data_IF_965087883306
#
_entry.id   IF_965087883306
#
_cell.length_a   1.000
_cell.length_b   1.000
_cell.length_c   1.000
_cell.angle_alpha   90.00
_cell.angle_beta   90.00
_cell.angle_gamma   90.00
#
_symmetry.space_group_name_H-M   'P 1'
#
loop_
_entity.id
_entity.type
_entity.pdbx_description
1 polymer ?
#
# COMPACT_ATOMS: atom_id res chain seq x y z
N UNK A 1 -7.73 14.96 -19.67
CA UNK A 1 -7.72 15.40 -18.56
C UNK A 1 -6.89 16.45 -18.29
N UNK A 2 -5.21 15.85 -17.81
CA UNK A 2 -4.25 16.62 -18.21
C UNK A 2 -3.74 16.88 -19.58
N UNK A 3 -4.36 15.88 -20.39
CA UNK A 3 -3.79 16.11 -21.95
C UNK A 3 -4.92 17.39 -22.54
N UNK A 4 -6.17 17.20 -21.83
CA UNK A 4 -6.79 18.24 -22.76
C UNK A 4 -6.59 19.78 -21.92
N UNK A 5 -6.46 19.91 -20.98
CA UNK A 5 -5.85 21.03 -20.28
C UNK A 5 -4.36 21.36 -21.08
N UNK A 6 -3.96 20.58 -21.93
CA UNK A 6 -2.48 20.65 -22.33
C UNK A 6 -1.36 21.04 -21.02
N UNK A 7 -1.69 20.09 -20.21
CA UNK A 7 -0.47 20.22 -18.89
C UNK A 7 0.22 19.03 -19.42
N UNK A 8 1.60 18.80 -19.61
CA UNK A 8 2.80 17.68 -19.76
C UNK A 8 3.55 17.41 -18.81
N UNK A 9 2.38 17.33 -17.15
CA UNK A 9 3.38 17.33 -16.28
C UNK A 9 3.70 15.90 -16.52
N UNK A 10 3.24 14.48 -16.75
CA UNK A 10 4.03 13.50 -16.69
C UNK A 10 4.72 13.37 -17.72
N UNK A 11 5.02 13.97 -18.74
CA UNK A 11 6.84 13.87 -19.29
C UNK A 11 7.55 14.64 -18.50
N UNK A 12 7.54 15.43 -17.10
CA UNK A 12 8.69 15.85 -16.71
C UNK A 12 8.48 15.10 -15.20
N UNK A 13 7.50 14.73 -14.70
CA UNK A 13 7.82 14.48 -13.27
C UNK A 13 8.03 12.41 -13.61
N UNK A 14 8.68 11.82 -12.66
CA UNK A 14 8.58 10.97 -13.01
C UNK A 14 7.12 9.92 -12.28
N UNK A 15 6.73 10.39 -11.16
CA UNK A 15 5.21 10.49 -10.56
C UNK A 15 4.73 11.77 -10.66
N UNK A 16 3.50 11.82 -11.14
CA UNK A 16 2.96 13.13 -11.23
C UNK A 16 1.81 13.21 -9.90
N UNK A 17 1.33 11.85 -9.39
CA UNK A 17 0.75 11.60 -7.93
C UNK A 17 1.79 11.86 -6.28
N UNK A 18 3.13 12.27 -7.00
CA UNK A 18 4.41 12.16 -6.09
C UNK A 18 4.35 13.41 -5.29
N UNK A 19 5.02 14.19 -4.30
CA UNK A 19 4.91 14.93 -3.64
C UNK A 19 5.28 15.93 -4.87
N UNK A 20 5.75 16.10 -5.58
CA UNK A 20 5.61 17.80 -5.88
C UNK A 20 4.54 17.41 -7.02
N UNK A 21 4.10 16.75 -7.58
CA UNK A 21 2.83 16.76 -8.54
C UNK A 21 1.95 17.10 -7.59
N UNK A 22 1.31 16.45 -6.54
CA UNK A 22 0.59 17.06 -6.11
C UNK A 22 0.71 18.27 -5.43
N UNK A 23 1.65 18.70 -5.16
CA UNK A 23 1.68 19.87 -4.08
C UNK A 23 1.71 21.26 -5.47
N UNK A 24 1.88 21.18 -6.96
CA UNK A 24 1.61 21.63 -8.47
C UNK A 24 -0.13 21.60 -8.28
N UNK A 25 -0.24 20.44 -8.44
CA UNK A 25 -1.95 20.17 -8.86
C UNK A 25 -3.12 20.79 -7.69
N UNK A 26 -2.45 20.52 -6.58
CA UNK A 26 -3.69 21.31 -5.29
C UNK A 26 -3.11 22.74 -5.99
N UNK A 27 -2.17 23.52 -5.76
CA UNK A 27 -2.04 25.00 -6.07
C UNK A 27 -3.06 25.24 -7.43
N UNK A 28 -2.91 24.39 -8.40
CA UNK A 28 -4.07 24.86 -9.78
C UNK A 28 -5.42 24.77 -9.04
N UNK A 29 -5.55 23.36 -8.59
CA UNK A 29 -7.00 23.44 -7.83
C UNK A 29 -7.34 24.81 -6.59
N UNK A 30 -6.64 24.89 -5.92
CA UNK A 30 -6.94 27.09 -5.01
C UNK A 30 -6.82 27.59 -6.20
N UNK A 31 -6.26 27.81 -7.28
CA UNK A 31 -6.35 28.81 -8.41
C UNK A 31 -5.74 29.61 -9.29
N UNK A 32 -4.27 28.95 -8.63
CA UNK A 32 -3.07 29.29 -9.27
C UNK A 32 -2.58 28.63 -11.22
N UNK A 33 -2.07 30.01 -11.56
CA UNK A 33 -2.03 29.35 -13.10
C UNK A 33 -0.58 30.03 -13.78
N UNK A 34 0.20 30.86 -12.57
CA UNK A 34 1.89 31.09 -12.83
C UNK A 34 2.41 29.76 -12.74
N UNK A 35 3.12 29.20 -14.37
CA UNK A 35 3.78 28.56 -14.30
C UNK A 35 5.10 28.69 -13.83
N UNK A 36 5.38 29.97 -13.29
CA UNK A 36 6.50 29.84 -12.55
C UNK A 36 6.68 29.86 -10.88
N UNK A 37 5.08 30.30 -10.28
CA UNK A 37 4.87 29.75 -8.81
C UNK A 37 4.47 28.65 -9.09
N UNK A 38 4.08 27.61 -9.76
CA UNK A 38 3.74 25.72 -9.42
C UNK A 38 4.74 25.73 -10.05
N UNK A 39 5.65 25.85 -11.10
CA UNK A 39 7.08 25.10 -11.15
C UNK A 39 8.17 25.46 -9.92
N UNK A 40 8.00 26.23 -8.74
CA UNK A 40 8.60 26.49 -7.84
C UNK A 40 8.27 25.74 -6.56
N UNK A 41 7.48 24.78 -6.35
CA UNK A 41 6.67 23.91 -5.32
C UNK A 41 7.34 22.70 -5.64
N UNK A 42 8.10 22.54 -6.89
CA UNK A 42 8.88 21.47 -7.36
C UNK A 42 9.80 20.96 -6.59
N UNK A 43 10.26 19.73 -5.77
CA UNK A 43 10.45 19.48 -4.67
C UNK A 43 11.97 18.61 -5.01
N UNK A 44 12.59 18.44 -4.18
CA UNK A 44 14.13 16.98 -4.34
C UNK A 44 14.48 16.96 -5.91
N UNK A 45 14.53 16.01 -6.56
CA UNK A 45 15.24 16.02 -8.45
C UNK A 45 14.15 16.76 -9.10
N UNK A 46 12.83 16.86 -8.95
CA UNK A 46 11.88 17.66 -9.72
C UNK A 46 12.02 19.06 -9.91
N UNK A 47 13.12 19.61 -8.39
CA UNK A 47 13.54 21.30 -8.74
C UNK A 47 14.67 21.11 -9.60
N UNK A 48 15.41 20.08 -9.96
CA UNK A 48 16.76 20.20 -11.43
C UNK A 48 15.91 20.72 -12.75
N UNK A 49 14.52 20.49 -12.32
CA UNK A 49 13.80 20.47 -13.67
C UNK A 49 13.05 21.51 -13.95
N UNK A 50 12.87 22.15 -12.89
CA UNK A 50 12.25 23.92 -12.43
C UNK A 50 11.71 24.37 -14.01
N UNK A 51 12.91 24.87 -14.98
CA UNK A 51 12.89 24.88 -16.24
C UNK A 51 11.83 24.06 -17.35
N UNK A 52 11.98 22.86 -17.34
CA UNK A 52 11.17 21.96 -17.73
C UNK A 52 9.60 22.19 -17.44
N UNK A 53 9.19 21.92 -16.12
CA UNK A 53 8.33 22.21 -15.46
C UNK A 53 7.46 23.55 -15.74
N UNK A 54 8.08 24.45 -15.84
CA UNK A 54 7.61 25.77 -16.48
C UNK A 54 7.16 25.67 -18.09
N UNK A 55 8.11 25.17 -18.55
CA UNK A 55 7.60 24.68 -19.70
C UNK A 55 6.11 23.88 -20.17
N UNK A 56 6.05 22.93 -19.46
CA UNK A 56 4.93 22.12 -19.13
C UNK A 56 3.79 22.27 -18.82
N UNK A 57 4.02 23.55 -18.05
CA UNK A 57 2.63 23.84 -16.99
C UNK A 57 2.08 25.38 -18.09
N UNK A 58 2.55 25.72 -19.35
CA UNK A 58 1.72 27.02 -19.73
C UNK A 58 0.65 26.58 -20.31
N UNK A 59 0.20 25.66 -20.26
CA UNK A 59 -1.14 25.09 -20.32
C UNK A 59 -2.36 26.06 -19.95
N UNK A 60 -3.47 26.29 -20.96
CA UNK A 60 -4.79 26.67 -20.31
C UNK A 60 -5.82 25.72 -19.53
N UNK A 61 -5.52 26.31 -18.22
CA UNK A 61 -6.47 25.38 -16.96
C UNK A 61 -7.51 26.53 -16.94
N UNK A 62 -9.20 25.97 -17.13
CA UNK A 62 -10.61 25.84 -16.77
C UNK A 62 -11.13 25.77 -15.46
N UNK A 63 -11.75 26.68 -15.27
CA UNK A 63 -12.73 26.13 -13.85
C UNK A 63 -13.09 24.63 -13.98
N UNK A 64 -13.60 23.99 -14.80
CA UNK A 64 -13.80 23.32 -15.43
C UNK A 64 -12.59 21.82 -15.12
N UNK A 65 -11.60 22.24 -15.44
CA UNK A 65 -10.63 21.18 -15.09
C UNK A 65 -10.31 21.26 -14.20
N UNK A 66 -10.53 22.72 -13.29
CA UNK A 66 -10.12 22.69 -11.44
C UNK A 66 -11.29 21.84 -10.76
N UNK A 67 -12.32 21.75 -11.61
CA UNK A 67 -13.20 20.91 -10.77
C UNK A 67 -13.04 19.60 -10.63
N UNK A 68 -12.41 18.73 -11.98
CA UNK A 68 -12.69 17.69 -12.38
C UNK A 68 -11.17 17.26 -11.34
N UNK A 69 -10.19 17.79 -11.61
CA UNK A 69 -9.10 17.86 -11.01
C UNK A 69 -9.14 17.43 -9.31
N UNK A 70 -10.09 18.32 -8.89
CA UNK A 70 -9.99 18.24 -7.43
C UNK A 70 -10.97 16.97 -6.95
N UNK A 71 -11.78 16.62 -7.91
CA UNK A 71 -12.66 15.06 -7.62
C UNK A 71 -11.47 14.14 -7.59
N UNK A 72 -10.65 14.14 -8.47
CA UNK A 72 -10.21 12.77 -8.70
C UNK A 72 -9.10 12.75 -7.81
N UNK A 73 -8.24 14.11 -7.10
CA UNK A 73 -8.04 14.03 -6.57
C UNK A 73 -8.05 13.29 -4.78
N UNK A 74 -9.23 14.24 -4.38
CA UNK A 74 -10.14 13.91 -3.12
C UNK A 74 -10.41 12.11 -3.36
N UNK A 75 -10.60 11.60 -4.52
CA UNK A 75 -10.84 10.53 -4.49
C UNK A 75 -10.27 9.57 -4.22
N UNK A 76 -8.56 9.96 -4.79
CA UNK A 76 -7.23 9.05 -5.23
C UNK A 76 -6.73 9.27 -3.59
N UNK A 77 -6.88 10.51 -2.91
CA UNK A 77 -6.58 10.31 -1.10
C UNK A 77 -7.95 9.81 -0.40
N UNK A 78 -8.67 9.80 -0.56
CA UNK A 78 -10.05 8.82 0.02
C UNK A 78 -9.47 7.28 -0.06
N UNK A 79 -9.27 6.60 -1.12
CA UNK A 79 -8.35 5.68 -1.62
C UNK A 79 -7.42 5.14 -0.74
N UNK A 80 -6.50 6.10 -1.12
CA UNK A 80 -5.33 5.81 0.37
C UNK A 80 -5.17 5.88 1.51
N UNK A 81 -6.36 6.94 1.91
CA UNK A 81 -6.89 6.76 3.35
C UNK A 81 -7.41 4.97 3.87
N UNK A 82 -8.26 5.07 2.90
CA UNK A 82 -9.35 3.58 3.12
C UNK A 82 -8.25 2.98 3.14
N UNK A 83 -6.97 2.54 2.41
CA UNK A 83 -6.14 1.21 2.39
C UNK A 83 -5.42 1.44 4.11
N UNK A 84 -4.33 2.60 3.90
CA UNK A 84 -4.02 2.89 5.39
C UNK A 84 -4.80 2.57 6.39
N UNK A 85 -6.02 2.41 6.67
CA UNK A 85 -6.98 2.10 7.65
C UNK A 85 -6.89 0.34 7.56
N UNK A 86 -7.45 0.07 6.59
CA UNK A 86 -7.50 -1.88 6.36
C UNK A 86 -6.14 -2.01 6.69
N UNK A 87 -5.17 -1.39 6.18
CA UNK A 87 -3.67 -1.69 6.47
C UNK A 87 -3.48 -1.84 8.30
N UNK A 88 -3.95 -0.73 8.88
CA UNK A 88 -4.50 -0.90 10.27
C UNK A 88 -4.83 -1.86 10.84
N UNK A 89 -6.25 -2.24 10.58
CA UNK A 89 -6.86 -2.43 10.76
C UNK A 89 -6.44 -4.62 11.26
N UNK A 90 -5.75 -4.74 9.82
CA UNK A 90 -5.01 -6.14 9.11
C UNK A 90 -4.06 -6.17 10.09
N UNK A 91 -3.27 -4.88 10.45
CA UNK A 91 -1.87 -4.89 11.23
C UNK A 91 -2.26 -5.58 12.37
N UNK A 92 -3.26 -5.18 13.27
CA UNK A 92 -3.88 -5.55 14.16
C UNK A 92 -4.23 -7.07 14.56
N UNK A 93 -4.65 -7.41 13.60
CA UNK A 93 -5.75 -8.70 13.53
C UNK A 93 -4.72 -9.88 13.11
N UNK A 94 -3.78 -9.32 12.47
CA UNK A 94 -3.00 -10.29 12.03
C UNK A 94 -1.65 -10.40 13.02
N UNK A 95 -1.42 -9.79 14.06
CA UNK A 95 -0.64 -9.74 15.01
C UNK A 95 -0.22 -10.82 15.55
N UNK A 96 -1.75 -11.29 16.28
CA UNK A 96 -1.50 -13.17 16.74
C UNK A 96 -0.79 -14.24 15.89
N UNK A 97 -1.19 -13.92 14.52
CA UNK A 97 -0.87 -14.72 13.55
C UNK A 97 0.56 -14.52 13.16
N UNK A 98 1.30 -13.59 13.34
CA UNK A 98 2.42 -13.24 13.06
C UNK A 98 3.79 -14.25 14.02
N UNK A 99 2.80 -13.68 15.26
CA UNK A 99 3.59 -14.06 16.69
C UNK A 99 3.89 -15.65 16.73
N UNK A 100 2.70 -16.50 16.56
CA UNK A 100 2.57 -17.79 16.19
C UNK A 100 3.25 -18.25 15.40
N UNK A 101 3.26 -17.72 14.03
CA UNK A 101 4.54 -17.61 12.80
C UNK A 101 5.83 -18.03 13.66
N UNK A 102 6.34 -17.05 14.49
CA UNK A 102 7.67 -16.38 14.63
C UNK A 102 8.23 -17.27 15.60
N UNK A 103 6.51 -17.60 16.67
CA UNK A 103 6.78 -18.70 17.70
C UNK A 103 7.59 -20.49 17.25
N UNK A 104 6.81 -20.38 16.25
CA UNK A 104 7.42 -21.93 15.71
C UNK A 104 8.36 -22.07 14.28
N UNK A 105 8.74 -20.54 13.99
CA UNK A 105 10.25 -20.43 13.74
C UNK A 105 11.50 -20.83 14.47
N UNK A 106 11.09 -20.89 15.60
CA UNK A 106 12.10 -21.34 17.10
C UNK A 106 12.62 -22.87 17.09
N UNK A 107 11.61 -23.45 16.42
CA UNK A 107 11.65 -24.89 16.11
C UNK A 107 12.15 -25.51 15.45
N UNK A 108 13.63 -26.22 15.79
CA UNK A 108 14.75 -26.77 14.61
C UNK A 108 14.31 -27.58 13.29
N UNK A 109 14.31 -26.87 11.92
CA UNK A 109 13.92 -28.00 11.12
C UNK A 109 12.46 -26.72 10.38
N UNK A 110 12.02 -26.30 11.36
CA UNK A 110 10.49 -25.10 10.91
C UNK A 110 11.15 -23.78 10.09
N UNK A 111 10.90 -23.65 8.69
CA UNK A 111 10.97 -22.40 8.11
C UNK A 111 9.86 -21.72 7.90
N UNK A 112 10.42 -20.73 7.66
CA UNK A 112 9.28 -19.75 7.44
C UNK A 112 8.22 -19.71 6.53
N UNK A 113 7.79 -20.53 5.67
CA UNK A 113 7.28 -21.20 4.51
C UNK A 113 6.58 -21.98 5.72
N UNK A 114 6.94 -23.03 5.99
CA UNK A 114 5.65 -24.06 7.21
C UNK A 114 5.47 -23.73 8.27
N UNK A 115 5.90 -23.14 8.41
CA UNK A 115 5.40 -22.14 9.90
C UNK A 115 4.37 -21.22 9.90
N UNK A 116 4.42 -20.85 8.50
CA UNK A 116 2.63 -20.08 7.53
C UNK A 116 1.94 -21.08 7.21
N UNK A 117 2.07 -22.27 6.82
CA UNK A 117 1.24 -23.42 5.73
C UNK A 117 0.92 -23.79 7.79
N UNK A 118 1.44 -24.11 8.70
CA UNK A 118 0.91 -24.70 10.08
C UNK A 118 -0.19 -23.35 10.35
N UNK A 119 0.61 -22.39 10.67
CA UNK A 119 -0.44 -21.93 11.21
C UNK A 119 -2.04 -21.34 10.40
N UNK A 120 -1.99 -21.49 9.21
CA UNK A 120 -2.71 -21.85 8.33
C UNK A 120 -3.65 -22.97 7.89
N UNK A 121 -3.17 -23.47 8.34
CA UNK A 121 -3.96 -25.45 8.72
C UNK A 121 -4.34 -25.44 10.38
N UNK A 122 -3.91 -25.05 11.06
CA UNK A 122 -4.02 -25.73 12.63
C UNK A 122 -5.13 -24.47 13.05
N UNK A 123 -4.82 -23.11 12.55
CA UNK A 123 -5.17 -21.74 13.04
C UNK A 123 -3.93 -21.59 14.14
N UNK A 124 -4.65 -20.15 14.93
CA UNK A 124 -4.15 -19.87 16.33
C UNK A 124 -4.79 -19.93 17.32
N UNK A 125 -5.98 -20.68 17.33
CA UNK A 125 -7.03 -21.48 18.34
C UNK A 125 -6.43 -22.79 18.72
N UNK A 126 -5.77 -23.35 19.74
CA UNK A 126 -5.71 -24.56 20.15
C UNK A 126 -6.27 -25.03 21.34
N UNK A 127 -7.35 -24.08 21.31
CA UNK A 127 -8.89 -25.07 22.17
C UNK A 127 -9.63 -26.03 21.53
N UNK A 128 -9.60 -26.08 19.98
CA UNK A 128 -10.49 -26.57 19.16
C UNK A 128 -9.62 -28.35 19.28
N UNK A 129 -8.44 -28.52 19.84
CA UNK A 129 -8.16 -29.63 20.38
C UNK A 129 -8.46 -30.01 21.47
N UNK A 130 -8.74 -31.17 21.70
CA UNK A 130 -9.11 -31.34 23.21
C UNK A 130 -7.26 -31.61 23.87
N UNK A 131 -6.44 -32.15 23.58
CA UNK A 131 -5.28 -32.19 23.93
C UNK A 131 -4.02 -32.44 22.95
N UNK A 132 -3.11 -31.97 22.69
CA UNK A 132 -1.52 -32.19 22.08
C UNK A 132 -2.13 -33.25 21.02
N UNK A 133 -2.13 -34.45 21.86
CA UNK A 133 -2.10 -35.56 20.95
C UNK A 133 -2.90 -35.76 19.48
N UNK A 134 -4.61 -34.84 19.87
CA UNK A 134 -5.34 -34.84 18.93
C UNK A 134 -5.14 -33.87 17.86
N UNK A 135 -3.94 -33.15 17.67
CA UNK A 135 -3.04 -32.21 17.05
C UNK A 135 -2.42 -32.96 16.45
N UNK A 136 -1.46 -34.04 16.79
CA UNK A 136 -0.80 -34.69 16.62
C UNK A 136 -1.67 -36.14 15.36
N UNK A 137 -2.87 -36.44 15.93
CA UNK A 137 -3.56 -37.43 15.27
C UNK A 137 -4.24 -36.59 14.34
N UNK A 138 -5.06 -35.26 14.11
CA UNK A 138 -5.01 -34.31 13.14
C UNK A 138 -4.05 -34.45 11.92
N UNK A 139 -2.82 -33.56 12.00
CA UNK A 139 -1.78 -33.48 11.40
C UNK A 139 -1.18 -35.03 10.70
N UNK A 140 -1.82 -36.20 10.91
CA UNK A 140 -1.26 -37.35 10.53
C UNK A 140 0.45 -37.87 11.11
N UNK A 141 0.70 -37.28 12.07
CA UNK A 141 2.13 -37.49 12.46
C UNK A 141 1.92 -38.82 13.48
N UNK A 142 0.85 -39.13 13.91
CA UNK A 142 0.78 -40.48 14.69
C UNK A 142 1.29 -41.53 14.49
N UNK A 143 2.60 -41.72 14.77
CA UNK A 143 3.34 -43.28 14.84
C UNK A 143 2.47 -44.26 14.49
N UNK A 144 2.27 -44.76 13.77
CA UNK A 144 1.16 -46.45 13.69
C UNK A 144 1.71 -47.18 14.96
N UNK A 145 0.65 -46.90 15.81
CA UNK A 145 1.11 -47.73 16.56
C UNK A 145 0.48 -49.56 16.58
N UNK A 146 1.24 -49.91 15.47
CA UNK A 146 1.49 -51.48 15.62
C UNK A 146 1.77 -52.04 16.58
N UNK A 147 1.36 -52.21 17.48
CA UNK A 147 1.55 -53.68 18.86
C UNK A 147 0.55 -54.48 18.94
N UNK A 148 0.20 -55.34 17.93
CA UNK A 148 -0.67 -56.82 18.17
C UNK A 148 0.07 -56.98 19.10
N UNK A 149 -0.62 -57.88 20.20
CA UNK A 149 -0.50 -58.79 21.00
C UNK A 149 -1.89 -59.36 21.16
#
# INVERSE_FOLDING_TARGET
>A
MLEDANLKLGSVLTDVLGGSGRAILKAIISGEDDPVLLAALAQGHARKKTNKLREALRGRITFHHRTMLALHLQLIEALEHALTDLDAAWGLALTPIRQHVQLLRTIPGVGDLTARVLVAKIGIDMTRFADSAHLISWVGLCPRNDESW
#
